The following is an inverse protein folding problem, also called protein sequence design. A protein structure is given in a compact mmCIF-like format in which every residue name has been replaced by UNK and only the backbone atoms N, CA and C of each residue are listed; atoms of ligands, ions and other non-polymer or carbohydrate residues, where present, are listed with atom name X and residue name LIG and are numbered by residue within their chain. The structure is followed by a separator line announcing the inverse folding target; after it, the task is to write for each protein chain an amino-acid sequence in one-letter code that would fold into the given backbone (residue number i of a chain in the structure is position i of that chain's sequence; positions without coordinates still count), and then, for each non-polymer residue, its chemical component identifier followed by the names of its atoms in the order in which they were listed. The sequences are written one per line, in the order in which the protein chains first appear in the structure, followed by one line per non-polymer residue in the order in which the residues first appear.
data_IF_893682969311
#
_entry.id   IF_893682969311
#
_cell.length_a   1.000
_cell.length_b   1.000
_cell.length_c   1.000
_cell.angle_alpha   90.00
_cell.angle_beta   90.00
_cell.angle_gamma   90.00
#
_symmetry.space_group_name_H-M   'P 1'
#
loop_
_entity.id
_entity.type
_entity.pdbx_description
1 polymer ?
#
# COMPACT_ATOMS: atom_id res chain seq x y z
N UNK A 1 -20.28 -26.36 34.32
CA UNK A 1 -19.70 -26.17 33.60
C UNK A 1 -20.44 -25.02 32.08
N UNK A 2 -19.26 -23.89 32.96
CA UNK A 2 -19.60 -22.62 32.18
C UNK A 2 -19.08 -22.92 30.36
N UNK A 3 -20.01 -22.79 29.71
CA UNK A 3 -19.53 -22.45 27.95
C UNK A 3 -19.51 -21.17 27.60
N UNK A 4 -17.97 -20.91 27.84
CA UNK A 4 -17.42 -19.28 27.69
C UNK A 4 -17.54 -19.09 25.95
N UNK A 5 -18.85 -18.66 25.51
CA UNK A 5 -18.57 -18.10 24.16
C UNK A 5 -17.94 -17.53 23.35
N UNK A 6 -17.24 -17.97 22.53
CA UNK A 6 -16.23 -17.17 21.87
C UNK A 6 -16.55 -15.83 21.17
N UNK A 7 -16.06 -14.63 21.72
CA UNK A 7 -16.22 -13.69 21.27
C UNK A 7 -16.18 -13.26 19.38
N UNK A 8 -16.63 -13.84 18.28
CA UNK A 8 -16.37 -13.30 17.24
C UNK A 8 -16.10 -12.04 17.56
N UNK A 9 -14.68 -11.91 16.72
CA UNK A 9 -14.54 -10.07 16.08
C UNK A 9 -15.05 -9.86 14.77
N UNK A 10 -15.91 -8.73 14.63
CA UNK A 10 -15.93 -8.39 13.74
C UNK A 10 -14.71 -8.43 12.43
N UNK A 11 -14.73 -8.99 11.14
CA UNK A 11 -13.92 -8.28 10.28
C UNK A 11 -13.79 -7.19 10.40
N UNK A 12 -13.13 -5.65 10.81
CA UNK A 12 -12.73 -4.68 9.97
C UNK A 12 -13.02 -4.59 8.65
N UNK A 13 -14.05 -4.03 7.76
CA UNK A 13 -13.65 -3.98 6.43
C UNK A 13 -12.15 -3.50 6.15
N UNK A 14 -11.22 -3.97 5.67
CA UNK A 14 -10.06 -3.26 5.28
C UNK A 14 -10.72 -1.97 4.09
N UNK A 15 -10.19 -0.75 4.99
CA UNK A 15 -10.90 -0.02 3.77
C UNK A 15 -10.34 -0.18 2.46
N UNK A 16 -10.47 -0.18 0.99
CA UNK A 16 -10.14 -0.36 -0.24
C UNK A 16 -9.33 0.94 -0.29
N UNK A 17 -9.21 2.14 0.12
CA UNK A 17 -9.05 3.41 0.24
C UNK A 17 -7.06 3.65 -0.39
N UNK A 18 -6.71 2.37 -0.98
CA UNK A 18 -5.49 2.19 -1.65
C UNK A 18 -5.75 2.35 -2.82
N UNK A 19 -6.41 3.20 -3.65
CA UNK A 19 -6.86 2.83 -5.12
C UNK A 19 -5.27 2.76 -5.90
N UNK A 20 -4.58 1.58 -5.51
CA UNK A 20 -3.06 1.33 -6.03
C UNK A 20 -3.17 1.23 -7.82
N UNK A 21 -3.09 2.32 -8.51
CA UNK A 21 -3.57 2.51 -9.50
C UNK A 21 -3.03 1.92 -10.52
N UNK A 22 -1.52 1.46 -10.02
CA UNK A 22 0.20 0.96 -10.58
C UNK A 22 0.73 0.07 -9.60
N UNK A 23 0.84 -1.02 -9.97
CA UNK A 23 1.94 -2.10 -9.31
C UNK A 23 2.57 -2.45 -10.47
N UNK A 24 4.44 -2.78 -9.83
CA UNK A 24 5.49 -3.27 -11.23
C UNK A 24 6.31 -4.15 -10.02
N UNK A 25 6.78 -5.13 -11.20
CA UNK A 25 7.13 -6.32 -10.74
C UNK A 25 8.05 -6.78 -11.85
N UNK A 26 8.71 -7.97 -11.54
CA UNK A 26 9.66 -8.51 -12.21
C UNK A 26 9.40 -10.36 -12.55
N UNK A 27 9.34 -10.73 -13.69
CA UNK A 27 8.21 -11.87 -14.33
C UNK A 27 10.03 -12.70 -14.66
N UNK A 28 10.57 -13.49 -14.25
CA UNK A 28 12.04 -14.19 -14.88
C UNK A 28 11.69 -15.57 -15.15
N UNK A 29 12.41 -16.65 -15.95
CA UNK A 29 12.73 -17.86 -16.19
C UNK A 29 13.97 -18.17 -15.92
N UNK A 30 14.69 -17.41 -15.19
CA UNK A 30 16.24 -17.67 -15.22
C UNK A 30 17.23 -17.65 -16.04
N UNK A 31 16.66 -17.01 -17.48
CA UNK A 31 17.12 -16.49 -18.33
C UNK A 31 16.82 -15.22 -18.70
N UNK A 32 15.90 -15.10 -18.68
CA UNK A 32 15.61 -13.52 -19.42
C UNK A 32 14.66 -13.19 -18.21
N UNK A 33 14.66 -11.88 -18.19
CA UNK A 33 14.13 -11.16 -17.29
C UNK A 33 13.30 -10.37 -18.26
N UNK A 34 11.73 -10.10 -17.34
CA UNK A 34 10.71 -8.79 -18.11
C UNK A 34 10.22 -8.31 -16.76
N UNK A 35 10.07 -6.74 -17.11
CA UNK A 35 9.86 -5.85 -16.48
C UNK A 35 8.37 -5.94 -16.90
N UNK A 36 7.47 -5.78 -15.42
CA UNK A 36 6.18 -5.70 -15.59
C UNK A 36 5.44 -4.35 -14.76
N UNK A 37 4.60 -4.04 -15.95
CA UNK A 37 3.50 -2.96 -15.22
C UNK A 37 1.73 -3.64 -15.19
N UNK A 38 1.52 -3.27 -14.20
CA UNK A 38 0.49 -3.39 -13.69
C UNK A 38 -0.75 -2.17 -13.54
N UNK A 39 -1.52 -2.12 -14.41
CA UNK A 39 -2.53 -0.88 -13.87
C UNK A 39 -4.01 -1.07 -13.89
N UNK A 40 -4.57 -0.85 -13.06
CA UNK A 40 -6.23 -1.21 -12.89
C UNK A 40 -7.16 -0.17 -13.85
N UNK A 41 -7.39 -1.22 -14.75
CA UNK A 41 -8.77 0.36 -15.81
C UNK A 41 -10.32 0.61 -14.79
N UNK A 42 -10.69 1.27 -15.82
CA UNK A 42 -12.04 1.88 -14.80
C UNK A 42 -13.07 0.87 -14.09
N UNK A 43 -12.90 -0.27 -15.40
CA UNK A 43 -13.65 -1.53 -14.37
C UNK A 43 -13.15 -2.23 -13.94
N UNK A 44 -11.90 -1.81 -12.59
CA UNK A 44 -10.99 -2.71 -11.75
C UNK A 44 -10.44 -3.75 -12.06
N UNK A 45 -10.03 -4.23 -13.83
CA UNK A 45 -9.62 -5.34 -14.50
C UNK A 45 -8.13 -4.65 -14.49
N UNK A 46 -7.44 -5.89 -14.18
CA UNK A 46 -6.12 -5.63 -13.93
C UNK A 46 -5.52 -5.30 -15.83
N UNK A 47 -4.68 -4.71 -16.23
CA UNK A 47 -4.01 -4.33 -17.22
C UNK A 47 -2.50 -4.82 -17.20
N UNK A 48 -2.05 -5.78 -17.97
CA UNK A 48 -0.43 -6.12 -17.85
C UNK A 48 0.52 -5.42 -18.83
N UNK A 49 1.72 -5.22 -18.89
CA UNK A 49 1.74 -4.73 -19.54
C UNK A 49 3.69 -5.24 -19.53
N UNK A 50 4.39 -6.31 -19.98
CA UNK A 50 5.50 -6.28 -20.15
C UNK A 50 7.00 -5.48 -21.55
N UNK A 51 8.16 -5.53 -20.64
CA UNK A 51 8.79 -5.17 -21.48
C UNK A 51 9.38 -6.27 -22.55
N UNK A 52 10.40 -5.70 -23.09
CA UNK A 52 11.12 -6.52 -24.18
C UNK A 52 12.04 -7.52 -23.40
N UNK A 53 12.17 -8.74 -23.36
CA UNK A 53 13.19 -9.36 -23.03
C UNK A 53 14.70 -9.42 -22.16
N UNK A 54 14.91 -9.03 -20.92
CA UNK A 54 16.74 -9.00 -21.05
C UNK A 54 17.10 -9.89 -20.63
N UNK A 55 18.34 -10.60 -21.61
CA UNK A 55 19.00 -11.92 -21.05
C UNK A 55 20.60 -11.59 -20.71
N UNK A 56 20.90 -11.69 -19.65
CA UNK A 56 22.13 -12.00 -19.08
C UNK A 56 23.08 -13.25 -18.75
N UNK A 57 23.82 -13.72 -19.74
CA UNK A 57 24.91 -14.91 -20.28
C UNK A 57 26.05 -14.91 -20.15
N UNK A 58 26.65 -15.77 -19.16
CA UNK A 58 28.55 -15.74 -18.57
C UNK A 58 28.88 -15.60 -19.98
N UNK A 59 30.06 -15.23 -19.46
CA UNK A 59 31.57 -14.87 -20.85
C UNK A 59 30.67 -14.47 -21.83
N UNK A 60 29.44 -13.57 -22.09
CA UNK A 60 28.83 -12.62 -23.36
C UNK A 60 29.90 -11.67 -23.22
N UNK A 61 30.27 -10.79 -24.11
CA UNK A 61 31.55 -9.39 -24.67
C UNK A 61 30.23 -8.62 -23.68
N UNK A 62 29.05 -8.59 -23.97
CA UNK A 62 28.21 -7.34 -23.48
C UNK A 62 27.66 -7.94 -22.18
N UNK A 63 28.24 -8.82 -21.53
CA UNK A 63 27.58 -9.56 -20.05
C UNK A 63 27.36 -8.23 -19.13
N UNK A 64 28.37 -7.14 -19.28
CA UNK A 64 28.36 -6.54 -18.18
C UNK A 64 27.13 -5.43 -18.42
N UNK A 65 26.95 -4.93 -19.67
CA UNK A 65 26.31 -3.87 -20.46
C UNK A 65 25.17 -4.55 -19.57
N UNK A 66 24.30 -5.65 -20.42
CA UNK A 66 23.09 -6.48 -19.78
C UNK A 66 23.33 -6.42 -18.34
N UNK A 67 24.14 -6.90 -17.49
CA UNK A 67 24.10 -7.07 -16.25
C UNK A 67 23.61 -5.25 -15.68
N UNK A 68 24.61 -4.53 -16.02
CA UNK A 68 24.22 -3.41 -15.15
C UNK A 68 22.73 -2.56 -15.57
N UNK A 69 22.11 -2.50 -17.12
CA UNK A 69 20.78 -2.31 -17.18
C UNK A 69 19.56 -3.34 -16.76
N UNK A 70 19.76 -4.47 -16.15
CA UNK A 70 19.11 -5.35 -15.50
C UNK A 70 18.82 -4.43 -13.91
N UNK A 71 20.47 -4.29 -13.27
CA UNK A 71 20.18 -3.78 -12.09
C UNK A 71 20.17 -2.23 -12.14
N UNK A 72 20.21 -1.66 -12.92
CA UNK A 72 19.59 -0.19 -12.60
C UNK A 72 17.95 -0.01 -12.55
N UNK A 73 17.43 -0.83 -13.17
CA UNK A 73 15.81 -1.43 -13.39
C UNK A 73 15.56 -1.72 -12.27
N UNK A 74 15.94 -2.63 -11.50
CA UNK A 74 15.94 -3.17 -10.17
C UNK A 74 15.54 -2.05 -9.64
N UNK A 75 17.25 -1.14 -9.22
CA UNK A 75 17.54 -0.21 -7.95
C UNK A 75 15.69 0.93 -8.62
N UNK A 76 16.07 1.19 -9.78
CA UNK A 76 14.54 1.74 -10.28
C UNK A 76 13.47 1.31 -9.18
N UNK A 77 12.62 0.46 -9.72
CA UNK A 77 11.68 -0.36 -9.33
C UNK A 77 11.83 0.00 -7.66
N UNK A 78 12.58 -0.29 -7.07
CA UNK A 78 12.98 -0.22 -5.60
C UNK A 78 12.81 1.29 -4.89
N UNK A 79 13.35 2.17 -5.69
CA UNK A 79 12.96 3.42 -5.70
C UNK A 79 11.35 4.18 -5.61
N UNK A 80 11.00 3.34 -6.77
CA UNK A 80 9.63 3.92 -6.88
C UNK A 80 8.88 2.96 -5.95
N UNK A 81 8.98 1.71 -5.36
CA UNK A 81 8.05 1.10 -4.50
C UNK A 81 8.19 2.10 -3.19
N UNK A 82 9.06 2.18 -2.98
CA UNK A 82 8.90 3.47 -1.81
C UNK A 82 8.45 5.05 -1.57
N UNK A 83 7.55 5.43 -3.09
CA UNK A 83 7.44 6.63 -2.95
C UNK A 83 6.24 6.67 -1.87
N UNK A 84 4.67 5.10 -2.48
CA UNK A 84 3.58 5.35 -1.35
C UNK A 84 4.06 5.33 -0.42
N UNK A 85 4.82 4.58 0.30
CA UNK A 85 5.16 4.76 1.76
C UNK A 85 5.35 6.05 2.36
N UNK A 86 6.00 7.11 1.50
CA UNK A 86 5.83 8.03 2.36
C UNK A 86 5.08 9.42 2.42
N UNK A 87 4.20 8.87 1.06
CA UNK A 87 2.82 10.13 1.07
C UNK A 87 1.99 9.75 2.43
N UNK A 88 2.46 7.76 2.26
CA UNK A 88 1.11 7.43 4.02
C UNK A 88 1.60 8.13 4.99
N UNK A 89 2.63 8.33 5.56
CA UNK A 89 3.72 8.92 6.43
C UNK A 89 3.01 10.48 7.03
N UNK A 90 3.42 11.49 5.53
CA UNK A 90 2.91 12.59 5.64
C UNK A 90 1.30 12.53 5.68
N UNK A 91 0.78 11.93 5.05
CA UNK A 91 -0.94 12.47 5.10
C UNK A 91 -1.55 11.58 6.45
N UNK A 92 -0.63 11.11 7.13
CA UNK A 92 -0.87 10.11 8.62
C UNK A 92 -0.56 11.49 9.77
N UNK A 93 0.23 12.12 8.80
CA UNK A 93 1.29 12.93 10.17
C UNK A 93 0.00 14.50 10.14
N UNK A 94 -0.37 14.88 8.60
CA UNK A 94 -1.60 16.01 8.33
C UNK A 94 -2.51 15.39 9.45
N UNK A 95 -3.15 14.31 9.15
CA UNK A 95 -4.39 13.52 10.13
C UNK A 95 -4.57 13.92 11.48
N UNK A 96 -3.13 13.43 12.22
CA UNK A 96 -2.94 13.31 13.57
C UNK A 96 -2.70 15.29 14.07
N UNK A 97 -2.46 15.97 13.65
CA UNK A 97 -2.59 17.72 13.66
C UNK A 97 -3.53 17.68 13.24
N UNK A 98 -4.78 17.67 12.47
CA UNK A 98 -5.98 18.25 12.63
C UNK A 98 -6.78 17.98 13.74
N UNK A 99 -6.47 16.92 14.74
CA UNK A 99 -7.28 16.16 15.60
C UNK A 99 -6.92 16.66 16.98
N UNK A 100 -6.30 17.54 16.82
CA UNK A 100 -5.74 18.60 18.11
C UNK A 100 -6.81 19.12 18.39
N UNK A 101 -7.70 19.87 17.82
CA UNK A 101 -8.35 21.46 18.08
C UNK A 101 -9.90 21.06 17.97
N UNK A 102 -10.34 20.05 19.25
CA UNK A 102 -12.05 20.20 19.34
C UNK A 102 -11.60 20.66 20.61
N UNK A 103 -11.95 22.31 21.03
CA UNK A 103 -12.42 22.88 21.83
C UNK A 103 -14.06 22.88 22.10
N UNK A 104 -14.48 21.80 23.12
CA UNK A 104 -15.37 21.60 23.87
C UNK A 104 -15.93 22.35 24.58
N UNK A 105 -16.70 23.40 24.56
CA UNK A 105 -16.39 23.95 25.81
C UNK A 105 -17.59 23.63 26.74
N UNK A 106 -17.25 23.12 28.27
CA UNK A 106 -17.83 22.75 29.08
C UNK A 106 -19.00 23.54 29.02
N UNK A 107 -20.06 22.74 29.02
CA UNK A 107 -21.63 23.07 29.27
C UNK A 107 -22.21 22.65 30.60
N UNK A 108 -22.01 22.91 31.65
CA UNK A 108 -22.86 22.99 33.14
C UNK A 108 -23.74 22.40 32.62
N UNK A 109 -24.39 21.13 32.52
CA UNK A 109 -25.76 20.13 33.05
C UNK A 109 -26.27 20.45 34.97
N UNK A 110 -26.89 21.62 34.66
CA UNK A 110 -27.94 21.73 36.03
C UNK A 110 -28.37 20.11 36.33
N UNK A 111 -28.00 19.45 37.41
CA UNK A 111 -28.15 18.52 38.11
C UNK A 111 -30.52 19.16 38.49
N UNK A 112 -31.60 18.33 37.86
CA UNK A 112 -32.72 18.22 38.00
C UNK A 112 -32.98 17.14 38.85
N UNK A 113 -33.70 17.20 40.20
CA UNK A 113 -33.89 16.02 40.51
C UNK A 113 -35.37 15.74 40.47
N UNK A 114 -35.12 14.30 40.37
CA UNK A 114 -36.82 13.88 39.99
C UNK A 114 -37.09 13.46 41.71
N UNK A 115 -38.18 13.84 42.09
CA UNK A 115 -39.22 13.20 42.82
C UNK A 115 -39.92 12.50 42.30
N UNK A 116 -40.29 10.78 42.83
CA UNK A 116 -41.42 10.67 42.94
C UNK A 116 -41.89 9.46 43.69
N UNK A 117 -42.32 9.39 44.70
CA UNK A 117 -42.98 8.21 45.66
C UNK A 117 -42.34 7.11 46.08
#
# INVERSE_FOLDING_TARGET
MESSLSRKRKADEIDDEYDIDKVWGIVTDAEKWYFMECTFDNGRKAVFKLSKPLSVAYEDEDMKDKAEKVLGHIIWLLKEARKPVKALEESREIKRARSGDLVGKGTSSTQTNYDHR
#
